data_IF_208239787125
#
_entry.id   IF_208239787125
#
_cell.length_a   1.000
_cell.length_b   1.000
_cell.length_c   1.000
_cell.angle_alpha   90.00
_cell.angle_beta   90.00
_cell.angle_gamma   90.00
#
_symmetry.space_group_name_H-M   'P 1'
#
loop_
_entity.id
_entity.type
_entity.pdbx_description
1 polymer ?
#
# COMPACT_ATOMS: atom_id res chain seq x y z
N UNK A 1 -12.61 5.86 -4.56
CA UNK A 1 -12.19 4.79 -5.44
C UNK A 1 -11.86 3.14 -5.15
N UNK A 2 -12.40 2.37 -6.34
CA UNK A 2 -11.70 0.90 -5.96
C UNK A 2 -10.73 0.58 -6.19
N UNK A 3 -9.75 -0.09 -4.99
CA UNK A 3 -8.53 -0.35 -5.16
C UNK A 3 -8.95 -1.75 -4.69
N UNK A 4 -7.09 -2.35 -4.97
CA UNK A 4 -7.12 -3.89 -5.11
C UNK A 4 -6.14 -4.40 -3.90
N UNK A 5 -6.62 -5.76 -3.28
CA UNK A 5 -5.12 -5.96 -2.15
C UNK A 5 -4.78 -7.18 -2.62
N UNK A 6 -3.53 -6.50 -2.60
CA UNK A 6 -2.38 -7.56 -3.05
C UNK A 6 -2.09 -8.54 -2.06
N UNK A 7 -1.73 -7.99 -0.84
CA UNK A 7 -1.01 -9.05 0.25
C UNK A 7 -2.10 -9.44 1.41
N UNK A 8 -2.79 -10.31 0.68
CA UNK A 8 -4.51 -10.48 1.82
C UNK A 8 -4.14 -11.20 3.16
N UNK A 9 -2.87 -11.95 3.51
CA UNK A 9 -2.29 -12.35 4.67
C UNK A 9 -1.21 -11.80 4.95
N UNK A 10 -1.25 -10.27 4.56
CA UNK A 10 -0.19 -9.10 5.52
C UNK A 10 -1.01 -9.06 6.80
N UNK A 11 -0.52 -8.88 7.85
CA UNK A 11 -1.16 -8.23 9.45
C UNK A 11 -1.72 -7.13 9.56
N UNK A 12 -1.32 -5.56 8.98
CA UNK A 12 -1.88 -4.58 8.04
C UNK A 12 -3.41 -5.08 7.43
N UNK A 13 -3.63 -6.13 6.78
CA UNK A 13 -5.04 -6.88 6.41
C UNK A 13 -5.88 -7.68 7.38
N UNK A 14 -5.40 -7.66 8.12
CA UNK A 14 -6.40 -9.11 9.05
C UNK A 14 -7.65 -8.42 9.13
N UNK A 15 -8.47 -9.05 9.16
CA UNK A 15 -10.06 -8.80 8.94
C UNK A 15 -10.39 -8.77 7.60
N UNK A 16 -9.69 -8.55 6.78
CA UNK A 16 -9.88 -8.34 5.40
C UNK A 16 -9.80 -9.24 4.05
N UNK A 17 -9.44 -10.46 4.85
CA UNK A 17 -9.14 -12.33 4.56
C UNK A 17 -10.30 -12.37 3.34
N UNK A 18 -10.36 -12.99 2.12
CA UNK A 18 -11.29 -12.96 0.94
C UNK A 18 -11.35 -12.02 0.35
N UNK A 19 -11.68 -10.67 0.45
CA UNK A 19 -11.62 -9.47 0.04
C UNK A 19 -11.04 -9.54 -1.49
N UNK A 20 -10.91 -9.43 -2.40
CA UNK A 20 -9.78 -8.86 -3.91
C UNK A 20 -10.06 -7.59 -3.90
N UNK A 21 -10.67 -6.25 -3.17
CA UNK A 21 -10.89 -5.43 -3.63
C UNK A 21 -11.35 -4.68 -1.95
N UNK A 22 -11.13 -3.51 -2.44
CA UNK A 22 -11.76 -2.47 -0.73
C UNK A 22 -11.88 -1.11 -1.76
N UNK A 23 -13.23 -0.31 -1.28
CA UNK A 23 -13.14 0.96 -1.82
C UNK A 23 -12.55 1.93 -0.64
N UNK A 24 -11.32 2.76 -1.52
CA UNK A 24 -10.79 3.54 -0.34
C UNK A 24 -11.06 5.16 -1.02
N UNK A 25 -11.10 6.22 -0.11
CA UNK A 25 -11.74 7.45 -0.21
C UNK A 25 -9.64 8.17 -0.70
N UNK A 26 -9.88 8.59 -2.15
CA UNK A 26 -9.06 9.32 -2.35
C UNK A 26 -9.75 10.84 -2.49
N UNK A 27 -8.82 11.73 -2.27
CA UNK A 27 -9.28 13.42 -2.16
C UNK A 27 -7.68 13.99 -2.34
N UNK A 28 -7.07 13.98 -3.67
CA UNK A 28 -6.03 14.35 -3.72
C UNK A 28 -4.65 13.62 -2.77
N UNK A 29 -4.65 13.62 -2.40
CA UNK A 29 -3.50 13.00 -1.52
C UNK A 29 -2.19 12.80 -2.53
N UNK A 30 -0.88 12.64 -1.82
CA UNK A 30 0.35 12.09 -2.67
C UNK A 30 -0.21 10.64 -3.39
N UNK A 31 1.18 10.78 -4.71
CA UNK A 31 0.90 9.39 -5.65
C UNK A 31 1.77 8.99 -5.00
N UNK A 32 1.67 7.89 -4.55
CA UNK A 32 3.30 6.67 -3.84
C UNK A 32 3.64 6.38 -5.23
N UNK A 33 5.19 5.85 -5.06
CA UNK A 33 5.84 5.32 -5.93
C UNK A 33 6.67 4.30 -5.41
N UNK A 34 6.39 3.10 -5.89
CA UNK A 34 8.15 1.89 -4.74
C UNK A 34 9.11 1.73 -6.31
N UNK A 35 10.13 2.20 -5.79
CA UNK A 35 10.99 2.04 -6.53
C UNK A 35 11.57 0.43 -7.02
N UNK A 36 12.07 0.25 -8.04
CA UNK A 36 11.73 -1.50 -8.27
C UNK A 36 10.40 -1.69 -8.97
N UNK A 37 9.40 -1.77 -8.20
CA UNK A 37 8.23 -2.02 -9.06
C UNK A 37 8.35 -1.49 -10.89
N UNK A 38 7.35 -2.16 -11.47
CA UNK A 38 7.02 -2.15 -12.77
C UNK A 38 6.29 -1.27 -12.75
N UNK A 39 6.44 -0.01 -13.04
CA UNK A 39 5.49 1.65 -13.74
C UNK A 39 6.03 1.45 -15.26
N UNK A 40 5.36 2.90 -15.32
CA UNK A 40 5.15 3.01 -17.25
C UNK A 40 6.09 3.37 -17.53
N UNK A 41 7.35 3.76 -17.15
CA UNK A 41 8.71 3.94 -17.75
C UNK A 41 9.59 2.78 -17.45
N UNK A 42 9.23 1.55 -16.82
CA UNK A 42 10.49 0.66 -16.98
C UNK A 42 10.05 -0.51 -16.11
N UNK A 43 10.99 -1.80 -16.55
CA UNK A 43 11.04 -2.91 -15.67
C UNK A 43 11.01 -2.81 -14.04
N UNK A 44 10.40 -3.70 -13.49
CA UNK A 44 10.78 -4.05 -11.97
C UNK A 44 12.31 -4.20 -11.39
N UNK A 45 12.97 -3.76 -10.78
CA UNK A 45 14.28 -4.03 -10.25
C UNK A 45 14.21 -5.15 -9.26
N UNK A 46 14.67 -5.98 -9.02
CA UNK A 46 15.34 -7.08 -7.99
C UNK A 46 14.72 -6.41 -6.79
N UNK A 47 13.66 -7.18 -6.26
CA UNK A 47 12.94 -7.08 -4.54
C UNK A 47 14.63 -7.45 -3.96
N UNK A 48 15.05 -6.24 -2.79
CA UNK A 48 15.67 -6.81 -1.80
C UNK A 48 14.84 -6.52 -0.61
N UNK A 49 15.61 -6.84 0.45
CA UNK A 49 15.15 -7.23 2.07
C UNK A 49 14.67 -5.42 2.20
N UNK A 50 14.97 -4.41 1.75
CA UNK A 50 14.94 -3.35 2.04
C UNK A 50 13.44 -3.16 1.07
N UNK A 51 12.93 -4.04 0.32
CA UNK A 51 12.14 -3.38 -1.31
C UNK A 51 10.57 -3.19 -0.36
N UNK A 52 9.88 -1.96 -0.43
CA UNK A 52 8.88 -1.55 0.37
C UNK A 52 7.62 -2.43 -0.63
N UNK A 53 6.94 -2.92 0.12
CA UNK A 53 6.00 -4.05 -0.05
C UNK A 53 4.57 -2.98 -0.10
N UNK A 54 3.85 -2.78 -1.83
CA UNK A 54 2.63 -3.18 -1.77
C UNK A 54 1.50 -3.76 -1.40
N UNK A 55 0.75 -3.58 -0.62
CA UNK A 55 -0.09 -4.01 -0.03
C UNK A 55 -1.71 -4.13 -0.47
N UNK A 56 -1.86 -2.31 -0.75
CA UNK A 56 -2.99 -2.18 -1.76
C UNK A 56 -2.69 -1.17 -2.83
N UNK A 57 -3.49 -1.61 -3.90
CA UNK A 57 -3.06 -0.68 -5.03
C UNK A 57 -4.55 0.09 -5.74
N UNK A 58 -4.83 1.33 -5.87
CA UNK A 58 -5.26 1.33 -6.70
C UNK A 58 -5.66 1.20 -7.81
N UNK A 59 -7.10 0.56 -8.65
CA UNK A 59 -6.98 0.53 -9.87
C UNK A 59 -7.32 1.28 -10.93
N UNK A 60 -7.47 2.98 -10.87
CA UNK A 60 -7.86 4.34 -11.04
C UNK A 60 -8.69 3.92 -12.59
N UNK A 61 -8.34 4.81 -13.38
CA UNK A 61 -9.41 5.30 -14.61
C UNK A 61 -10.65 5.62 -14.18
N UNK A 62 -11.51 5.71 -15.11
CA UNK A 62 -13.56 6.01 -14.66
C UNK A 62 -13.82 4.95 -14.05
N UNK A 63 -13.63 3.61 -14.38
CA UNK A 63 -13.70 2.46 -14.00
C UNK A 63 -13.77 2.16 -12.41
N UNK A 64 -12.43 2.58 -11.87
CA UNK A 64 -12.08 2.64 -10.76
C UNK A 64 -12.75 3.51 -10.07
N UNK A 65 -13.59 4.80 -10.53
CA UNK A 65 -14.13 5.99 -9.44
C UNK A 65 -15.60 5.37 -9.17
N UNK A 66 -15.81 4.88 -7.77
CA UNK A 66 -16.56 4.22 -7.53
C UNK A 66 -18.15 5.66 -7.08
N UNK A 67 -17.65 6.73 -6.84
CA UNK A 67 -18.48 7.60 -6.27
C UNK A 67 -17.77 9.16 -6.67
N UNK A 68 -18.48 9.54 -6.56
CA UNK A 68 -17.84 11.62 -6.85
C UNK A 68 -17.29 12.06 -8.02
N UNK A 69 -17.03 13.02 -8.24
CA UNK A 69 -16.11 13.54 -9.38
C UNK A 69 -14.63 13.79 -9.01
N UNK A 70 -13.65 13.01 -10.00
CA UNK A 70 -12.49 13.13 -10.46
C UNK A 70 -12.04 13.49 -11.59
N UNK A 71 -11.34 14.44 -11.78
CA UNK A 71 -10.29 14.20 -12.81
C UNK A 71 -8.93 13.90 -12.39
N UNK A 72 -8.68 13.12 -13.62
CA UNK A 72 -7.46 12.81 -13.85
C UNK A 72 -7.27 11.02 -12.99
N UNK A 73 -8.38 10.20 -13.33
CA UNK A 73 -8.20 8.88 -12.34
C UNK A 73 -7.81 8.52 -13.10
N UNK A 74 -6.71 8.17 -14.48
CA UNK A 74 -5.55 7.34 -14.73
C UNK A 74 -4.60 7.86 -14.17
N UNK A 75 -4.33 8.91 -13.22
CA UNK A 75 -2.54 9.40 -12.96
C UNK A 75 -2.52 8.39 -11.83
N UNK A 76 -3.85 7.84 -10.95
CA UNK A 76 -3.68 6.87 -10.05
C UNK A 76 -3.93 5.66 -10.11
N UNK A 77 -4.07 5.47 -11.13
CA UNK A 77 -4.27 3.97 -12.50
C UNK A 77 -3.09 2.76 -11.75
N UNK A 78 -3.04 2.07 -10.81
CA UNK A 78 -1.73 1.05 -10.30
C UNK A 78 -0.51 1.45 -9.50
N UNK A 79 -1.10 3.11 -8.94
CA UNK A 79 -0.37 3.17 -8.02
C UNK A 79 -0.69 2.78 -6.52
N UNK A 80 0.24 2.71 -5.64
CA UNK A 80 0.22 2.30 -3.97
C UNK A 80 -0.79 3.26 -3.34
N UNK A 81 -1.74 1.95 -2.71
CA UNK A 81 -2.45 3.37 -1.79
C UNK A 81 -1.93 2.79 -0.91
N UNK A 82 -1.54 1.22 -0.06
CA UNK A 82 -1.04 1.24 1.34
C UNK A 82 0.41 0.65 0.86
N UNK A 83 1.29 0.98 1.24
CA UNK A 83 2.84 -0.17 1.50
C UNK A 83 3.35 -0.08 3.07
N UNK A 84 3.79 -1.27 2.85
CA UNK A 84 4.72 -1.36 4.20
C UNK A 84 6.03 -1.21 3.94
N UNK A 85 6.98 0.16 3.93
CA UNK A 85 8.51 0.34 4.21
C UNK A 85 9.36 -0.26 5.28
N UNK A 86 9.95 -0.91 4.73
CA UNK A 86 11.17 -1.30 6.18
C UNK A 86 12.07 -0.37 5.88
N UNK A 87 12.41 0.22 7.15
CA UNK A 87 13.55 1.00 7.81
C UNK A 87 14.34 0.60 8.56
N UNK A 88 15.52 -0.06 8.13
CA UNK A 88 16.32 -0.46 9.58
C UNK A 88 16.08 -1.64 9.92
N UNK A 89 15.75 -1.37 11.57
CA UNK A 89 15.09 -2.03 12.27
C UNK A 89 13.58 -1.78 12.13
N UNK A 90 13.18 -1.02 12.12
CA UNK A 90 11.78 -0.72 12.13
C UNK A 90 11.28 -0.69 10.57
N UNK A 91 9.64 -0.21 10.53
CA UNK A 91 8.96 -0.10 9.20
C UNK A 91 8.17 1.26 9.30
N UNK A 92 7.58 1.63 8.30
CA UNK A 92 6.64 2.48 7.95
C UNK A 92 5.95 1.87 7.41
N UNK A 93 4.24 2.39 7.88
CA UNK A 93 3.44 2.10 7.05
C UNK A 93 2.45 3.25 6.39
N UNK A 94 2.87 3.32 5.12
CA UNK A 94 2.21 5.05 4.28
C UNK A 94 1.15 4.53 3.74
N UNK A 95 0.06 5.82 3.64
CA UNK A 95 -1.23 5.67 3.31
C UNK A 95 -1.22 6.91 1.64
N UNK A 96 -1.49 6.47 1.30
CA UNK A 96 -1.73 7.45 -0.08
C UNK A 96 -3.03 8.54 0.00
N UNK A 97 -3.78 8.22 1.30
CA UNK A 97 -4.95 8.88 1.68
C UNK A 97 -5.01 9.36 3.16
N UNK A 98 -5.79 9.59 3.52
CA UNK A 98 -6.27 10.15 4.94
C UNK A 98 -7.33 8.74 5.45
N UNK A 99 -7.05 7.80 5.99
CA UNK A 99 -7.46 6.27 6.03
C UNK A 99 -8.90 6.08 7.51
N UNK A 100 -8.33 7.79 8.14
CA UNK A 100 -9.28 7.98 9.58
C UNK A 100 -10.10 9.47 9.40
N UNK A 101 -10.41 9.64 8.05
CA UNK A 101 -11.12 10.98 7.78
C UNK A 101 -12.16 10.86 8.09
N UNK A 102 -12.57 11.60 9.15
CA UNK A 102 -13.58 12.48 10.11
C UNK A 102 -14.48 11.72 9.99
N UNK A 103 -14.77 10.42 10.53
CA UNK A 103 -15.26 9.22 10.72
C UNK A 103 -15.86 8.61 8.90
N UNK A 104 -15.45 8.77 7.90
CA UNK A 104 -16.27 8.56 6.79
C UNK A 104 -15.63 7.40 5.88
N UNK A 105 -14.31 7.34 6.72
CA UNK A 105 -13.43 5.89 6.04
C UNK A 105 -13.41 4.53 7.02
N UNK A 106 -14.64 3.97 7.44
CA UNK A 106 -15.25 2.88 8.34
C UNK A 106 -14.13 1.66 7.82
N UNK A 107 -14.26 1.60 6.63
CA UNK A 107 -13.91 0.42 5.61
C UNK A 107 -12.33 0.28 6.00
N UNK A 108 -11.34 1.61 6.07
CA UNK A 108 -9.70 1.86 6.38
C UNK A 108 -9.45 1.89 7.34
N UNK A 109 -10.32 2.12 8.23
CA UNK A 109 -9.68 2.16 10.05
C UNK A 109 -9.76 0.60 10.33
N UNK A 110 -9.73 -0.38 9.81
CA UNK A 110 -9.42 -1.27 10.54
C UNK A 110 -7.61 -1.79 10.07
N UNK A 111 -7.11 -1.08 9.03
CA UNK A 111 -5.73 -1.27 8.24
C UNK A 111 -4.73 -0.52 9.34
N UNK A 112 -5.14 0.58 10.12
CA UNK A 112 -4.52 1.76 11.04
C UNK A 112 -5.05 1.10 12.23
N UNK A 113 -5.40 0.77 12.84
CA UNK A 113 -5.42 -0.28 13.99
C UNK A 113 -4.87 -1.18 13.79
N UNK A 114 -4.91 -2.73 12.69
CA UNK A 114 -3.88 -3.50 12.64
C UNK A 114 -2.57 -3.09 12.50
N UNK A 115 -2.22 -1.97 11.69
CA UNK A 115 -0.61 -1.44 11.79
C UNK A 115 0.23 -1.36 13.69
N UNK A 116 -1.37 -0.76 14.17
CA UNK A 116 -0.87 -0.73 15.52
C UNK A 116 -0.61 -1.52 16.31
N UNK A 117 -1.84 -2.17 16.63
CA UNK A 117 -1.92 -3.72 17.46
C UNK A 117 -1.19 -4.67 16.96
N UNK A 118 -0.60 -5.29 15.77
CA UNK A 118 -0.13 -6.32 14.92
C UNK A 118 0.90 -6.02 14.59
N UNK A 119 2.13 -4.73 14.82
CA UNK A 119 3.34 -4.29 14.36
C UNK A 119 3.73 -5.47 14.82
N UNK A 120 4.11 -6.52 15.76
CA UNK A 120 4.89 -7.45 16.08
C UNK A 120 4.81 -9.07 15.21
N UNK A 121 3.41 -8.63 14.50
CA UNK A 121 3.32 -10.29 13.49
C UNK A 121 3.94 -9.43 12.06
N UNK A 122 4.11 -8.45 11.93
CA UNK A 122 4.73 -8.10 10.30
C UNK A 122 6.28 -8.44 10.23
N UNK A 123 6.58 -9.26 9.35
CA UNK A 123 8.07 -10.22 9.25
C UNK A 123 9.16 -8.83 8.96
N UNK A 124 10.04 -9.21 10.29
CA UNK A 124 11.09 -7.83 10.29
C UNK A 124 11.60 -7.96 8.22
N UNK A 125 12.37 -7.15 8.43
CA UNK A 125 12.58 -7.14 7.26
C UNK A 125 14.42 -8.13 6.87
N UNK A 126 14.36 -8.55 6.31
CA UNK A 126 15.44 -9.74 5.99
C UNK A 126 16.92 -9.06 6.15
N UNK A 127 17.73 -9.71 6.69
CA UNK A 127 18.95 -8.60 7.41
C UNK A 127 19.71 -8.70 5.83
N UNK A 128 20.25 -7.04 5.55
CA UNK A 128 21.09 -6.85 3.85
C UNK A 128 22.77 -7.59 4.40
N UNK A 129 22.31 -8.53 3.40
CA UNK A 129 23.67 -9.41 3.10
C UNK A 129 24.89 -8.87 3.83
N UNK A 130 26.08 -8.89 4.46
CA UNK A 130 26.95 -8.46 5.13
C UNK A 130 28.08 -8.74 3.64
N UNK A 131 28.10 -7.12 2.95
CA UNK A 131 29.58 -7.35 2.09
C UNK A 131 30.46 -7.71 2.54
N UNK A 132 31.23 -8.53 2.78
CA UNK A 132 32.43 -8.94 3.11
C UNK A 132 33.14 -8.49 2.15
N UNK A 133 33.86 -7.16 2.22
CA UNK A 133 34.58 -6.86 1.56
C UNK A 133 36.17 -7.90 1.72
N UNK A 134 36.73 -8.34 0.64
CA UNK A 134 37.77 -8.90 0.08
C UNK A 134 38.88 -7.62 0.03
#
# INVERSE_FOLDING_TARGET
MQTEILQPSHPVLYGYQGQKTLPMRWAGGPLLQVQGQAGPFGPAAPAGPETPTVLVRFQGGEEGVLSGLMRGADQVRNRPAVVDAPVGKGRIILYANNPIYRWQTFGEHGMVFNAILFYNDIPAAAPKPTSTAQ
#
